data_IF_726724572267
#
_entry.id   IF_726724572267
#
_cell.length_a   1.000
_cell.length_b   1.000
_cell.length_c   1.000
_cell.angle_alpha   90.00
_cell.angle_beta   90.00
_cell.angle_gamma   90.00
#
_symmetry.space_group_name_H-M   'P 1'
#
loop_
_entity.id
_entity.type
_entity.pdbx_description
1 polymer ?
#
# COMPACT_ATOMS: atom_id res chain seq x y z
N UNK A 1 15.71 19.27 7.43
CA UNK A 1 14.30 19.43 7.16
C UNK A 1 13.80 20.52 7.71
N UNK A 2 12.94 21.38 7.54
CA UNK A 2 12.64 22.52 7.58
C UNK A 2 10.83 22.14 7.82
N UNK A 3 10.23 23.28 7.98
CA UNK A 3 8.93 23.83 8.78
C UNK A 3 7.87 22.80 7.07
N UNK A 4 8.53 23.48 6.13
CA UNK A 4 7.56 22.70 4.99
C UNK A 4 7.98 21.58 4.61
N UNK A 5 9.15 21.16 4.73
CA UNK A 5 9.31 19.32 4.70
C UNK A 5 8.61 18.66 5.19
N UNK A 6 8.49 18.81 6.56
CA UNK A 6 7.50 18.86 7.56
C UNK A 6 5.68 18.41 7.12
N UNK A 7 5.46 19.62 7.05
CA UNK A 7 3.87 19.73 6.08
C UNK A 7 4.16 18.67 4.67
N UNK A 8 5.19 19.04 3.76
CA UNK A 8 5.14 17.99 2.88
C UNK A 8 5.11 16.27 3.02
N UNK A 9 5.37 16.00 3.94
CA UNK A 9 5.72 14.65 4.83
C UNK A 9 4.41 14.25 5.65
N UNK A 10 3.79 15.07 6.71
CA UNK A 10 2.43 14.66 6.99
C UNK A 10 1.46 14.62 5.61
N UNK A 11 1.72 15.99 4.96
CA UNK A 11 0.28 15.83 3.61
C UNK A 11 0.48 14.06 2.82
N UNK A 12 1.60 13.94 2.85
CA UNK A 12 1.99 12.75 1.80
C UNK A 12 1.22 11.50 2.67
N UNK A 13 1.42 11.74 3.89
CA UNK A 13 1.02 10.84 4.99
C UNK A 13 -0.58 10.47 4.92
N UNK A 14 -1.25 11.14 4.62
CA UNK A 14 -2.81 11.47 4.88
C UNK A 14 -3.25 11.04 3.29
N UNK A 15 -2.35 11.75 2.36
CA UNK A 15 -2.80 11.01 1.05
C UNK A 15 -2.55 9.91 1.10
N UNK A 16 -1.58 9.14 1.20
CA UNK A 16 -1.24 7.83 1.51
C UNK A 16 -2.24 6.77 2.35
N UNK A 17 -2.58 7.83 3.80
CA UNK A 17 -3.60 6.51 4.17
C UNK A 17 -4.91 6.41 3.26
N UNK A 18 -5.26 7.72 3.07
CA UNK A 18 -6.71 7.91 1.82
C UNK A 18 -6.76 6.59 0.93
N UNK A 19 -5.53 6.86 -0.07
CA UNK A 19 -5.44 5.77 -0.84
C UNK A 19 -5.25 4.65 -0.40
N UNK A 20 -4.60 3.88 0.49
CA UNK A 20 -4.87 2.81 1.15
C UNK A 20 -6.14 2.13 1.85
N UNK A 21 -7.20 3.47 2.10
CA UNK A 21 -8.61 3.09 2.68
C UNK A 21 -9.45 2.85 1.24
N UNK A 22 -8.86 3.37 0.22
CA UNK A 22 -9.49 3.49 -0.88
C UNK A 22 -9.27 2.10 -1.89
N UNK A 23 -8.36 1.15 -1.30
CA UNK A 23 -8.27 0.37 -2.34
C UNK A 23 -9.27 -0.80 -1.98
N UNK A 24 -9.45 -1.74 -3.44
CA UNK A 24 -10.21 -2.74 -2.99
C UNK A 24 -9.58 -3.51 -1.50
N UNK A 25 -10.86 -4.11 -1.01
CA UNK A 25 -10.79 -5.18 0.11
C UNK A 25 -8.64 -6.25 -0.18
N UNK A 26 -8.90 -6.91 -1.32
CA UNK A 26 -7.59 -7.87 -0.94
C UNK A 26 -6.37 -7.22 -1.06
N UNK A 27 -6.16 -6.03 -2.13
CA UNK A 27 -5.03 -5.10 -2.47
C UNK A 27 -4.86 -4.47 -0.91
N UNK A 28 -6.07 -3.56 -0.01
CA UNK A 28 -5.62 -3.35 0.94
C UNK A 28 -4.99 -4.65 2.12
N UNK A 29 -5.89 -5.69 2.04
CA UNK A 29 -4.92 -6.45 3.25
C UNK A 29 -3.90 -6.92 2.60
N UNK A 30 -3.34 -6.99 1.53
CA UNK A 30 -1.92 -6.80 1.16
C UNK A 30 -0.98 -6.44 1.77
N UNK A 31 -1.19 -5.49 1.24
CA UNK A 31 -0.40 -3.67 1.49
C UNK A 31 -0.24 -3.91 3.30
N UNK A 32 -1.53 -4.09 4.03
CA UNK A 32 -1.52 -4.11 5.52
C UNK A 32 -0.24 -5.74 5.92
N UNK A 33 -0.62 -6.70 5.18
CA UNK A 33 0.53 -8.28 5.56
C UNK A 33 1.40 -7.63 5.66
N UNK A 34 1.89 -6.88 4.44
CA UNK A 34 3.14 -6.97 3.68
C UNK A 34 4.14 -5.53 4.49
N UNK A 35 3.59 -4.58 4.50
CA UNK A 35 4.62 -3.57 4.92
C UNK A 35 4.18 -3.02 6.27
N UNK A 36 3.02 -3.59 7.06
CA UNK A 36 2.62 -3.28 8.71
C UNK A 36 3.28 -4.09 9.52
N UNK A 37 2.67 -6.11 9.12
CA UNK A 37 2.92 -7.01 9.48
C UNK A 37 4.17 -7.62 9.06
N UNK A 38 4.99 -7.00 8.13
CA UNK A 38 6.29 -7.53 7.23
C UNK A 38 6.32 -8.97 7.04
N UNK A 39 5.10 -9.35 6.67
CA UNK A 39 4.88 -10.66 6.15
C UNK A 39 5.75 -10.89 4.65
N UNK A 40 6.14 -12.13 4.27
CA UNK A 40 6.79 -12.07 3.03
C UNK A 40 5.44 -12.56 1.74
N UNK A 41 5.73 -12.66 1.00
CA UNK A 41 4.93 -13.31 -0.17
C UNK A 41 4.11 -14.72 0.57
N UNK A 42 4.94 -15.90 0.38
CA UNK A 42 4.68 -16.61 0.73
C UNK A 42 3.95 -16.37 1.98
N UNK A 43 4.03 -16.14 2.96
CA UNK A 43 3.11 -15.48 4.37
C UNK A 43 2.11 -15.52 4.44
N UNK A 44 1.90 -14.27 3.34
CA UNK A 44 0.73 -13.50 2.20
C UNK A 44 -0.07 -14.01 2.62
N UNK A 45 0.44 -15.06 1.68
CA UNK A 45 -0.35 -16.22 0.48
C UNK A 45 -1.25 -17.19 1.20
N UNK A 46 -0.48 -17.48 2.55
CA UNK A 46 -1.61 -18.41 3.32
C UNK A 46 -2.47 -17.72 3.88
N UNK A 47 -1.98 -16.68 4.66
CA UNK A 47 -2.96 -15.97 5.24
C UNK A 47 -4.60 -16.11 3.92
N UNK A 48 -4.15 -16.11 2.91
CA UNK A 48 -5.07 -15.17 2.14
C UNK A 48 -6.09 -16.40 1.06
N UNK A 49 -5.07 -17.58 1.15
CA UNK A 49 -5.08 -18.69 0.83
C UNK A 49 -5.21 -18.53 -1.00
N UNK A 50 -4.40 -17.88 -1.31
CA UNK A 50 -3.53 -18.04 -2.79
C UNK A 50 -1.88 -18.02 -2.54
N UNK A 51 -1.80 -17.88 -4.18
CA UNK A 51 -0.40 -18.34 -3.74
C UNK A 51 0.80 -17.27 -4.00
N UNK A 52 1.56 -17.48 -3.94
CA UNK A 52 2.80 -15.66 -3.73
C UNK A 52 2.68 -15.13 -4.64
N UNK A 53 2.40 -16.40 -5.95
CA UNK A 53 2.58 -15.79 -7.70
C UNK A 53 1.48 -14.30 -7.59
N UNK A 54 0.06 -14.80 -6.95
CA UNK A 54 -1.25 -14.01 -6.78
C UNK A 54 -0.71 -13.14 -5.68
N UNK A 55 0.07 -13.13 -5.08
CA UNK A 55 0.11 -12.22 -4.16
C UNK A 55 0.96 -10.81 -4.30
N UNK A 56 1.82 -11.41 -5.26
CA UNK A 56 2.73 -10.45 -6.06
C UNK A 56 2.14 -9.78 -7.13
N UNK A 57 1.18 -10.16 -7.35
CA UNK A 57 -0.22 -9.58 -8.74
C UNK A 57 -0.74 -8.36 -8.10
N UNK A 58 -1.67 -9.07 -6.80
CA UNK A 58 -2.43 -7.87 -5.93
C UNK A 58 -1.36 -6.92 -5.40
N UNK A 59 0.00 -7.03 -5.05
CA UNK A 59 0.92 -6.03 -4.34
C UNK A 59 0.92 -4.96 -6.11
N UNK A 60 1.13 -5.72 -6.52
CA UNK A 60 1.75 -4.75 -8.20
C UNK A 60 0.64 -3.90 -8.27
N UNK A 61 -0.88 -4.22 -8.11
CA UNK A 61 -2.21 -3.72 -8.22
C UNK A 61 -1.83 -2.61 -7.66
N UNK A 62 -1.86 -3.19 -6.44
CA UNK A 62 -2.14 -2.11 -5.51
C UNK A 62 -1.24 -0.79 -5.21
N UNK A 63 0.06 -1.07 -5.87
CA UNK A 63 1.44 -0.13 -6.22
C UNK A 63 1.04 0.41 -7.03
N UNK A 64 0.36 0.00 -8.06
CA UNK A 64 -0.06 1.36 -9.17
C UNK A 64 -1.32 1.89 -9.24
N UNK A 65 -2.26 1.92 -7.47
CA UNK A 65 -3.06 2.53 -7.68
C UNK A 65 -2.36 3.50 -6.38
N UNK A 66 -2.21 3.07 -5.81
CA UNK A 66 -1.10 4.10 -4.96
C UNK A 66 -0.19 5.48 -5.38
N UNK A 67 0.62 4.68 -6.55
CA UNK A 67 1.05 5.70 -7.09
C UNK A 67 0.31 7.03 -8.01
N UNK A 68 -0.75 6.69 -8.53
CA UNK A 68 -1.57 7.11 -9.31
C UNK A 68 -2.40 7.99 -8.56
N UNK A 69 -2.70 7.30 -7.26
CA UNK A 69 -3.40 8.66 -6.28
C UNK A 69 -2.30 9.46 -5.72
N UNK A 70 -1.24 9.30 -5.43
CA UNK A 70 -0.12 9.93 -5.06
C UNK A 70 0.33 11.26 -6.15
N UNK A 71 -0.05 10.78 -7.33
CA UNK A 71 0.40 11.73 -8.44
C UNK A 71 -0.41 12.54 -8.83
N UNK A 72 -1.61 12.32 -8.73
CA UNK A 72 -2.42 13.06 -8.69
C UNK A 72 -2.38 14.56 -7.62
N UNK A 73 -2.10 14.17 -6.48
CA UNK A 73 -2.02 15.25 -4.74
C UNK A 73 -0.84 16.22 -5.55
N UNK A 74 0.10 16.06 -6.35
CA UNK A 74 1.03 17.04 -7.14
C UNK A 74 1.13 17.35 -8.03
#
# INVERSE_FOLDING_TARGET
PDAFDQLAESDLRETLVAAIAALPEREAQVVQLYYVEELNLEEIGLVLGVGSARVCQIKAAAHARLKKALARKV
#
